data_IF_604533597079
#
_entry.id   IF_604533597079
#
_cell.length_a   1.000
_cell.length_b   1.000
_cell.length_c   1.000
_cell.angle_alpha   90.00
_cell.angle_beta   90.00
_cell.angle_gamma   90.00
#
_symmetry.space_group_name_H-M   'P 1'
#
loop_
_entity.id
_entity.type
_entity.pdbx_description
1 polymer ?
#
# COMPACT_ATOMS: atom_id res chain seq x y z
N UNK A 1 -33.03 3.53 -6.75
CA UNK A 1 -33.01 4.63 -5.98
C UNK A 1 -31.72 5.08 -5.36
N UNK A 2 -31.10 6.03 -5.03
CA UNK A 2 -29.94 6.81 -4.90
C UNK A 2 -29.94 7.29 -3.74
N UNK A 3 -29.23 6.87 -2.51
CA UNK A 3 -29.22 7.31 -1.35
C UNK A 3 -28.00 8.35 -1.57
N UNK A 4 -28.27 9.13 -0.82
CA UNK A 4 -27.33 10.68 -0.49
C UNK A 4 -27.09 10.80 0.88
N UNK A 5 -25.51 11.07 1.17
CA UNK A 5 -24.54 11.00 2.69
C UNK A 5 -23.94 12.07 3.08
N UNK A 6 -24.94 13.09 3.87
CA UNK A 6 -23.85 14.44 3.55
C UNK A 6 -22.57 14.04 4.58
N UNK A 7 -21.62 13.86 4.20
CA UNK A 7 -20.31 13.56 4.51
C UNK A 7 -19.96 14.83 6.60
N UNK A 8 -20.39 15.79 6.24
CA UNK A 8 -19.88 16.97 7.26
C UNK A 8 -20.84 16.26 8.09
N UNK A 9 -21.74 15.79 8.08
CA UNK A 9 -22.76 15.74 9.42
C UNK A 9 -23.04 14.08 10.54
N UNK A 10 -21.52 13.24 9.26
CA UNK A 10 -22.06 12.16 10.15
C UNK A 10 -20.58 11.75 10.91
N UNK A 11 -20.36 11.30 11.96
CA UNK A 11 -19.02 11.00 12.59
C UNK A 11 -18.16 10.48 12.12
N UNK A 12 -16.92 10.50 12.92
CA UNK A 12 -15.60 10.32 12.16
C UNK A 12 -15.60 8.87 11.90
N UNK A 13 -16.46 7.77 12.58
CA UNK A 13 -16.05 6.32 12.82
C UNK A 13 -16.98 5.56 11.24
N UNK A 14 -18.31 6.57 10.85
CA UNK A 14 -18.83 6.25 9.89
C UNK A 14 -18.41 6.47 8.36
N UNK A 15 -17.70 7.98 8.85
CA UNK A 15 -16.97 8.21 7.67
C UNK A 15 -15.80 7.33 6.89
N UNK A 16 -15.30 7.02 8.10
CA UNK A 16 -13.76 5.95 7.87
C UNK A 16 -14.70 4.67 7.33
N UNK A 17 -15.90 4.25 7.98
CA UNK A 17 -16.90 2.81 7.58
C UNK A 17 -17.28 2.81 6.16
N UNK A 18 -17.62 3.98 5.83
CA UNK A 18 -18.25 4.31 4.00
C UNK A 18 -16.96 4.14 3.02
N UNK A 19 -15.85 5.07 4.02
CA UNK A 19 -15.12 5.66 2.66
C UNK A 19 -13.99 4.54 2.24
N UNK A 20 -13.95 3.12 3.77
CA UNK A 20 -13.18 2.12 3.92
C UNK A 20 -14.07 0.92 2.77
N UNK A 21 -15.39 0.88 2.76
CA UNK A 21 -15.69 -0.33 2.12
C UNK A 21 -15.82 0.20 0.89
N UNK A 22 -16.05 1.62 0.47
CA UNK A 22 -16.56 2.21 -0.95
C UNK A 22 -15.15 2.10 -1.84
N UNK A 23 -14.19 2.56 -1.09
CA UNK A 23 -12.82 2.80 -2.08
C UNK A 23 -12.12 0.93 -2.27
N UNK A 24 -12.52 0.44 -2.62
CA UNK A 24 -11.99 -1.59 -2.70
C UNK A 24 -11.44 -1.40 -4.32
N UNK A 25 -10.99 -1.97 -4.54
CA UNK A 25 -10.00 -2.91 -3.87
C UNK A 25 -8.48 -2.02 -3.45
N UNK A 26 -7.71 -2.67 -1.92
CA UNK A 26 -6.99 -1.16 -2.29
C UNK A 26 -5.71 -2.27 -1.40
N UNK A 27 -4.38 -1.80 -2.41
CA UNK A 27 -3.33 -2.23 -1.83
C UNK A 27 -2.37 -2.17 -0.72
N UNK A 28 -1.92 -3.35 -0.35
CA UNK A 28 -1.26 -3.51 1.18
C UNK A 28 -0.30 -2.71 1.07
N UNK A 29 0.59 -1.80 1.78
CA UNK A 29 2.15 -1.51 1.60
C UNK A 29 2.26 -1.80 3.03
N UNK A 30 2.92 -3.32 3.37
CA UNK A 30 3.80 -3.39 4.74
C UNK A 30 5.37 -2.82 4.88
N UNK A 31 4.94 -1.70 5.56
CA UNK A 31 6.46 -1.05 5.82
C UNK A 31 6.91 -1.30 6.76
N UNK A 32 8.09 -1.28 6.74
CA UNK A 32 9.30 -1.46 7.35
C UNK A 32 9.75 -0.10 7.72
N UNK A 33 10.31 0.48 9.52
CA UNK A 33 11.02 1.63 9.51
C UNK A 33 11.76 1.53 10.89
N UNK A 34 13.06 2.35 11.03
CA UNK A 34 13.94 2.26 11.99
C UNK A 34 13.94 3.21 12.58
N UNK A 35 13.68 3.07 13.90
CA UNK A 35 13.78 4.65 14.56
C UNK A 35 15.53 4.63 15.09
N UNK A 36 15.53 5.75 15.72
CA UNK A 36 17.00 6.60 16.26
C UNK A 36 17.58 5.35 16.76
N UNK A 37 17.09 4.59 18.00
CA UNK A 37 18.04 3.56 18.39
C UNK A 37 18.64 2.23 17.80
N UNK A 38 17.60 2.65 16.26
CA UNK A 38 18.56 1.13 15.29
C UNK A 38 17.62 0.16 15.14
N UNK A 39 16.41 0.27 16.21
CA UNK A 39 15.31 -1.00 16.27
C UNK A 39 14.51 -0.80 15.14
N UNK A 40 14.31 -1.89 14.04
CA UNK A 40 12.98 -1.91 12.97
C UNK A 40 11.38 -2.12 13.22
N UNK A 41 10.65 -1.63 12.86
CA UNK A 41 9.21 -1.91 13.18
C UNK A 41 8.89 -2.24 11.85
N UNK A 42 7.78 -3.17 11.12
CA UNK A 42 6.73 -3.14 10.96
C UNK A 42 5.48 -3.11 10.71
N UNK A 43 4.59 -2.64 9.87
CA UNK A 43 3.00 -2.47 9.86
C UNK A 43 2.64 -2.14 8.99
N UNK A 44 1.16 -2.81 8.73
CA UNK A 44 0.84 -2.16 7.32
C UNK A 44 -0.05 -1.31 7.16
N UNK A 45 -0.46 -0.89 5.98
CA UNK A 45 -1.02 0.31 6.02
C UNK A 45 -1.86 -0.08 4.14
N UNK A 46 -2.89 0.23 4.32
CA UNK A 46 -4.19 0.26 2.94
C UNK A 46 -5.10 1.60 2.47
N UNK A 47 -3.99 2.52 3.37
CA UNK A 47 -4.24 3.71 2.48
C UNK A 47 -2.93 3.89 2.01
N UNK A 48 -3.08 3.17 0.69
CA UNK A 48 -1.59 3.45 -0.35
C UNK A 48 -1.71 3.55 -1.50
N UNK A 49 -1.07 4.15 -2.66
CA UNK A 49 -1.11 3.71 -3.60
C UNK A 49 0.00 4.69 -4.33
N UNK A 50 0.62 4.19 -5.56
CA UNK A 50 1.08 4.84 -6.54
C UNK A 50 0.20 6.46 -7.33
N UNK A 51 1.55 7.75 -7.09
CA UNK A 51 0.89 8.78 -7.45
C UNK A 51 1.76 9.69 -9.17
N UNK A 52 2.98 9.13 -9.06
CA UNK A 52 3.32 9.87 -9.97
C UNK A 52 4.46 9.12 -10.29
N UNK A 53 5.05 8.68 -11.45
CA UNK A 53 6.32 8.58 -12.04
C UNK A 53 7.65 9.18 -12.14
N UNK A 54 7.30 10.52 -12.13
CA UNK A 54 8.34 11.63 -12.57
C UNK A 54 7.90 12.78 -11.56
N UNK A 55 8.49 12.89 -10.32
CA UNK A 55 9.06 11.82 -9.26
C UNK A 55 8.43 10.22 -9.35
N UNK A 56 9.04 9.47 -8.73
CA UNK A 56 8.45 8.14 -8.77
C UNK A 56 7.82 8.70 -6.87
N UNK A 57 6.67 8.71 -6.93
CA UNK A 57 5.66 8.75 -5.72
C UNK A 57 4.89 8.41 -5.45
N UNK A 58 4.79 7.44 -3.98
CA UNK A 58 4.02 6.34 -3.30
C UNK A 58 3.42 7.07 -2.28
N UNK A 59 2.38 7.19 -2.10
CA UNK A 59 1.44 7.99 -0.61
C UNK A 59 1.10 6.83 0.32
N UNK A 60 1.59 6.89 1.24
CA UNK A 60 0.79 6.64 2.19
C UNK A 60 -0.17 7.33 3.57
N UNK A 61 -1.28 6.90 3.59
CA UNK A 61 -1.95 7.52 5.06
C UNK A 61 -2.10 7.00 6.09
N UNK A 62 -1.26 7.33 7.30
CA UNK A 62 -1.16 7.16 8.43
C UNK A 62 -1.96 7.58 9.56
N UNK A 63 -2.44 6.85 10.37
CA UNK A 63 -3.68 7.51 11.27
C UNK A 63 -2.92 6.72 12.53
N UNK A 64 -3.19 7.63 13.78
CA UNK A 64 -2.91 7.51 15.05
C UNK A 64 -3.17 6.40 15.36
N UNK A 65 -3.07 5.37 16.73
CA UNK A 65 -3.50 4.44 17.42
C UNK A 65 -4.97 5.01 17.81
N UNK A 66 -6.07 3.87 18.28
CA UNK A 66 -7.20 4.52 18.57
C UNK A 66 -6.80 5.50 20.01
N UNK A 67 -5.71 5.21 21.20
CA UNK A 67 -5.75 5.86 22.38
C UNK A 67 -5.09 7.09 21.62
N UNK A 68 -5.32 7.67 20.76
CA UNK A 68 -4.39 8.77 20.53
C UNK A 68 -3.41 8.98 20.74
N UNK A 69 -2.28 7.72 20.48
CA UNK A 69 -0.68 8.28 20.71
C UNK A 69 -0.47 7.45 18.62
N UNK A 70 0.60 8.30 18.68
CA UNK A 70 1.10 8.29 17.41
C UNK A 70 1.30 6.77 17.16
N UNK A 71 1.64 6.24 16.00
CA UNK A 71 2.09 4.82 15.36
C UNK A 71 3.83 4.89 15.49
N UNK A 72 4.80 3.98 15.86
CA UNK A 72 5.82 4.48 15.28
C UNK A 72 6.34 4.61 14.27
N UNK A 73 5.86 3.82 13.22
CA UNK A 73 6.07 4.06 11.79
C UNK A 73 6.21 5.41 11.32
N UNK A 74 5.33 6.44 12.38
CA UNK A 74 5.32 7.51 11.53
C UNK A 74 6.06 8.09 12.26
N UNK A 75 6.27 8.03 13.64
CA UNK A 75 7.39 8.96 14.42
C UNK A 75 8.79 8.66 13.73
N UNK A 76 8.80 6.62 13.21
CA UNK A 76 10.39 6.53 12.82
C UNK A 76 10.78 6.93 11.85
N UNK A 77 9.63 7.41 10.86
CA UNK A 77 10.01 8.23 8.97
C UNK A 77 9.94 9.00 9.49
N UNK A 78 9.33 10.20 10.24
CA UNK A 78 9.38 11.91 9.98
C UNK A 78 11.39 12.00 10.88
N UNK A 79 11.45 11.24 11.74
CA UNK A 79 12.91 10.67 12.42
C UNK A 79 14.17 10.77 11.66
N UNK A 80 13.76 9.59 10.62
CA UNK A 80 14.96 8.76 9.73
C UNK A 80 14.50 9.56 8.24
N UNK A 81 13.41 9.79 7.65
CA UNK A 81 13.33 10.60 6.37
C UNK A 81 13.43 9.16 5.73
N UNK A 82 13.00 8.31 5.55
CA UNK A 82 13.34 7.09 5.23
C UNK A 82 12.85 5.67 5.15
N UNK A 83 11.98 4.86 4.68
CA UNK A 83 11.50 3.58 5.15
C UNK A 83 11.20 2.92 3.60
N UNK A 84 10.91 1.39 3.85
CA UNK A 84 10.53 0.83 2.83
C UNK A 84 9.36 0.26 3.02
N UNK A 85 8.43 0.04 1.59
CA UNK A 85 7.14 -0.66 1.49
C UNK A 85 7.39 -2.05 1.00
N UNK A 86 6.89 -2.80 1.51
CA UNK A 86 6.81 -4.71 1.31
C UNK A 86 5.68 -4.88 0.75
N UNK A 87 5.51 -5.06 -0.25
CA UNK A 87 4.09 -5.64 -1.01
C UNK A 87 3.77 -7.27 -0.47
N UNK A 88 2.68 -7.01 -0.24
CA UNK A 88 2.57 -8.35 0.57
C UNK A 88 1.25 -9.28 -0.42
N UNK A 89 1.52 -10.45 -0.66
CA UNK A 89 0.94 -11.58 -1.22
C UNK A 89 0.56 -12.78 -0.39
N UNK A 90 0.28 -13.97 -0.99
CA UNK A 90 -0.14 -14.93 -0.08
C UNK A 90 1.07 -15.53 0.82
N UNK A 91 2.17 -15.10 0.48
CA UNK A 91 3.58 -16.08 1.19
C UNK A 91 3.49 -15.36 2.81
N UNK A 92 3.44 -14.25 2.34
CA UNK A 92 3.47 -13.05 3.75
C UNK A 92 2.48 -12.69 4.43
N UNK A 93 1.27 -13.05 4.15
CA UNK A 93 -0.04 -12.53 4.86
C UNK A 93 -0.10 -13.21 6.35
N UNK A 94 0.22 -14.24 6.76
CA UNK A 94 0.56 -14.46 7.87
C UNK A 94 1.13 -13.66 8.62
N UNK A 95 2.53 -13.28 7.93
CA UNK A 95 3.23 -12.39 9.69
C UNK A 95 2.65 -10.78 8.65
N UNK A 96 2.43 -10.70 8.29
CA UNK A 96 1.11 -9.23 7.89
C UNK A 96 0.37 -9.04 9.08
N UNK A 97 -0.66 -9.95 9.16
CA UNK A 97 -1.42 -10.40 10.14
C UNK A 97 -0.99 -10.08 11.44
N UNK A 98 0.48 -10.97 12.16
CA UNK A 98 0.72 -11.00 13.34
C UNK A 98 1.50 -9.42 13.64
N UNK A 99 1.94 -9.08 12.40
CA UNK A 99 2.63 -7.56 12.78
C UNK A 99 1.29 -6.43 12.83
N UNK A 100 0.05 -6.64 12.37
CA UNK A 100 -1.03 -5.51 12.74
C UNK A 100 -1.56 -5.10 14.13
N UNK A 101 -0.79 -6.29 14.76
CA UNK A 101 -1.33 -5.98 16.40
C UNK A 101 -0.69 -4.74 17.10
N UNK A 102 -1.03 -4.50 17.72
CA UNK A 102 -0.53 -3.38 18.83
C UNK A 102 0.82 -3.85 19.82
N UNK A 103 1.39 -3.68 19.52
CA UNK A 103 2.80 -4.16 20.50
C UNK A 103 2.93 -3.00 20.89
N UNK A 104 3.81 -3.15 22.03
CA UNK A 104 4.46 -2.24 22.81
C UNK A 104 6.10 -1.59 21.94
N UNK A 105 6.38 -0.37 22.38
CA UNK A 105 7.46 0.11 21.54
C UNK A 105 8.40 -0.15 22.10
N UNK A 106 8.75 -1.00 22.67
CA UNK A 106 10.21 -1.93 23.16
C UNK A 106 9.89 -3.48 22.61
N UNK A 107 8.83 -4.22 21.97
CA UNK A 107 9.15 -4.92 21.52
C UNK A 107 8.51 -4.87 19.69
N UNK A 108 9.51 -5.75 19.19
CA UNK A 108 9.71 -6.17 17.62
C UNK A 108 8.74 -6.86 17.34
N UNK A 109 7.33 -6.27 16.75
CA UNK A 109 6.72 -7.42 15.71
C UNK A 109 7.35 -8.33 14.66
N UNK A 110 8.38 -8.02 14.22
CA UNK A 110 9.50 -8.52 13.63
C UNK A 110 9.64 -10.08 13.79
N UNK A 111 9.97 -9.70 15.07
CA UNK A 111 10.49 -11.17 15.79
C UNK A 111 9.07 -12.46 15.75
N UNK A 112 8.08 -11.70 16.33
CA UNK A 112 7.10 -12.24 16.44
C UNK A 112 6.36 -13.20 14.88
N UNK A 113 6.30 -12.37 13.91
CA UNK A 113 5.86 -12.40 12.27
C UNK A 113 6.97 -13.44 11.88
N UNK A 114 8.45 -14.12 12.15
CA UNK A 114 9.04 -14.90 11.79
C UNK A 114 9.44 -14.19 10.37
N UNK A 115 9.76 -12.93 10.24
CA UNK A 115 10.12 -12.18 9.27
C UNK A 115 12.15 -12.02 9.27
N UNK A 116 12.11 -12.13 7.83
CA UNK A 116 13.41 -12.02 8.17
C UNK A 116 14.03 -10.36 6.94
N UNK A 117 14.90 -10.04 7.69
CA UNK A 117 14.81 -8.39 7.16
C UNK A 117 16.68 -8.35 6.44
N UNK A 118 16.62 -8.01 5.81
CA UNK A 118 17.80 -7.56 4.20
C UNK A 118 17.80 -6.35 4.21
N UNK A 119 18.94 -5.64 4.24
CA UNK A 119 19.55 -4.59 3.89
C UNK A 119 18.85 -4.39 2.68
N UNK A 120 18.70 -3.19 2.59
CA UNK A 120 18.51 -1.96 1.26
C UNK A 120 19.78 -1.50 0.40
N UNK A 121 19.40 -0.67 -0.66
CA UNK A 121 21.40 -0.31 -1.39
C UNK A 121 21.15 1.00 -0.94
N UNK A 122 19.87 1.87 -1.27
CA UNK A 122 19.92 3.39 -1.17
C UNK A 122 19.30 3.97 0.34
N UNK A 123 18.79 3.26 1.19
CA UNK A 123 18.13 4.23 2.91
C UNK A 123 18.82 2.42 3.58
N UNK A 124 18.94 3.46 4.83
CA UNK A 124 19.58 2.89 6.19
C UNK A 124 17.95 1.96 6.44
N UNK A 125 17.60 1.58 5.87
CA UNK A 125 16.55 0.47 6.57
C UNK A 125 16.37 -0.62 6.07
N UNK A 126 15.76 -1.53 6.69
CA UNK A 126 15.60 -3.01 5.92
C UNK A 126 14.78 -3.37 5.54
N UNK A 127 14.45 -4.31 4.35
CA UNK A 127 13.30 -4.45 3.40
C UNK A 127 12.91 -6.27 4.38
N UNK A 128 12.27 -6.63 4.04
CA UNK A 128 11.45 -8.03 4.21
C UNK A 128 12.02 -9.35 3.18
N UNK A 129 12.75 -9.94 3.55
CA UNK A 129 13.38 -10.46 2.68
C UNK A 129 12.57 -11.82 1.81
N UNK A 130 11.02 -12.47 2.41
CA UNK A 130 9.92 -12.81 1.98
C UNK A 130 9.00 -12.15 1.12
N UNK A 131 8.99 -11.11 0.67
CA UNK A 131 8.36 -9.77 0.01
C UNK A 131 8.76 -9.96 -1.39
N UNK A 132 7.92 -10.69 -1.93
CA UNK A 132 8.06 -10.62 -3.44
C UNK A 132 8.32 -9.18 -4.49
N UNK A 133 7.83 -7.99 -3.51
CA UNK A 133 8.46 -6.38 -4.31
C UNK A 133 8.61 -5.68 -2.71
N UNK A 134 10.07 -4.89 -3.12
CA UNK A 134 10.48 -4.28 -1.63
C UNK A 134 10.51 -2.60 -2.80
N UNK A 135 9.86 -1.29 -2.14
CA UNK A 135 10.56 -0.19 -2.69
C UNK A 135 11.15 0.09 -1.62
N UNK A 136 12.61 0.62 -2.13
CA UNK A 136 13.32 2.14 -1.18
C UNK A 136 12.69 3.47 -1.25
N UNK A 137 12.27 3.95 -0.37
CA UNK A 137 11.55 5.01 -0.43
C UNK A 137 12.54 6.24 0.68
N UNK A 138 12.50 7.31 -0.09
CA UNK A 138 12.73 8.75 0.88
C UNK A 138 11.48 9.43 1.43
N UNK A 139 11.55 10.19 2.47
CA UNK A 139 10.25 11.20 2.49
C UNK A 139 10.44 12.01 1.57
N UNK A 140 9.79 12.87 0.11
CA UNK A 140 9.57 13.49 -0.22
C UNK A 140 8.58 14.58 0.24
N UNK A 141 7.48 14.60 0.99
CA UNK A 141 6.82 15.49 1.83
C UNK A 141 6.05 14.64 3.12
N UNK A 142 6.06 15.55 3.89
CA UNK A 142 4.80 14.73 4.53
C UNK A 142 3.50 15.77 5.19
N UNK A 143 2.51 15.84 4.89
CA UNK A 143 1.43 16.65 4.46
C UNK A 143 0.67 16.29 6.30
N UNK A 144 0.40 17.09 7.14
CA UNK A 144 -0.94 16.63 8.32
C UNK A 144 -2.13 17.48 8.23
N UNK A 145 -3.15 16.11 7.98
CA UNK A 145 -4.13 16.36 7.38
C UNK A 145 -5.17 16.75 8.35
N UNK A 146 -4.15 16.23 9.79
CA UNK A 146 -4.88 16.77 10.93
C UNK A 146 -4.31 16.29 12.41
N UNK A 147 -4.29 16.22 13.81
CA UNK A 147 -3.76 16.14 14.82
C UNK A 147 -3.30 14.62 14.80
N UNK A 148 -4.42 13.65 14.06
CA UNK A 148 -4.24 11.96 14.43
C UNK A 148 -3.53 11.70 12.90
N UNK A 149 -4.02 12.33 11.85
CA UNK A 149 -3.60 11.53 10.44
C UNK A 149 -2.41 12.69 9.51
N UNK A 150 -1.61 11.56 8.89
CA UNK A 150 -0.82 12.24 8.24
C UNK A 150 -0.42 11.59 6.91
N UNK A 151 -0.25 12.09 5.50
CA UNK A 151 0.09 11.93 4.59
C UNK A 151 1.42 11.79 3.77
N UNK A 152 2.33 10.66 3.98
CA UNK A 152 3.44 10.66 3.56
C UNK A 152 3.68 10.28 2.05
N UNK A 153 4.41 11.14 1.74
CA UNK A 153 4.89 11.12 -0.04
C UNK A 153 6.16 10.42 0.04
N UNK A 154 6.17 9.40 -0.30
CA UNK A 154 7.54 9.07 -0.25
C UNK A 154 7.97 8.97 -2.21
N UNK A 155 9.43 9.29 -2.17
CA UNK A 155 9.95 9.19 -3.92
C UNK A 155 10.56 7.65 -3.35
N UNK A 156 10.37 6.95 -4.43
CA UNK A 156 11.05 5.51 -4.71
C UNK A 156 12.03 5.72 -5.34
N UNK A 157 13.48 5.36 -4.74
CA UNK A 157 14.64 5.35 -5.01
C UNK A 157 14.90 3.88 -5.60
N UNK A 158 14.25 2.94 -5.51
CA UNK A 158 14.94 1.68 -5.27
C UNK A 158 14.12 0.49 -5.83
N UNK A 159 13.81 -0.52 -6.62
CA UNK A 159 13.06 -1.48 -6.70
C UNK A 159 13.85 -2.68 -6.34
N UNK A 160 13.08 -3.98 -5.27
CA UNK A 160 13.63 -5.63 -5.26
C UNK A 160 12.47 -6.06 -5.58
N UNK A 161 13.11 -6.86 -6.50
CA UNK A 161 12.01 -7.84 -7.17
C UNK A 161 12.38 -9.34 -6.77
N UNK A 162 11.65 -10.56 -6.76
CA UNK A 162 11.74 -11.72 -6.85
C UNK A 162 12.22 -12.22 -8.19
N UNK A 163 12.76 -12.77 -8.62
CA UNK A 163 13.03 -12.85 -9.63
C UNK A 163 12.05 -13.55 -10.77
N UNK A 164 11.04 -14.11 -10.29
CA UNK A 164 9.91 -15.20 -10.60
C UNK A 164 8.97 -13.91 -11.26
N UNK A 165 9.55 -13.14 -11.07
CA UNK A 165 8.05 -12.04 -11.24
C UNK A 165 8.19 -11.38 -12.16
N UNK A 166 9.86 -11.29 -12.75
CA UNK A 166 9.65 -10.00 -14.61
C UNK A 166 9.99 -11.54 -15.59
N UNK A 167 9.81 -10.74 -16.48
CA UNK A 167 10.34 -11.45 -17.97
C UNK A 167 11.50 -11.05 -18.39
N UNK A 168 12.66 -11.76 -17.66
CA UNK A 168 14.02 -10.81 -18.20
C UNK A 168 14.15 -10.69 -19.47
N UNK A 169 13.61 -11.06 -20.45
CA UNK A 169 13.22 -10.68 -22.10
C UNK A 169 12.77 -9.29 -22.33
N UNK A 170 11.15 -9.00 -21.94
CA UNK A 170 11.09 -8.04 -22.07
C UNK A 170 10.19 -6.99 -20.92
N UNK A 171 10.84 -7.56 -19.70
CA UNK A 171 11.16 -6.55 -18.56
C UNK A 171 9.36 -6.13 -17.98
N UNK A 172 8.42 -7.20 -18.63
CA UNK A 172 7.06 -7.33 -18.03
C UNK A 172 7.18 -8.48 -16.69
N UNK A 173 5.72 -7.50 -16.14
CA UNK A 173 5.96 -8.49 -14.93
C UNK A 173 5.01 -9.50 -15.27
N UNK A 174 4.98 -10.78 -14.99
CA UNK A 174 4.60 -12.14 -14.81
C UNK A 174 3.25 -11.77 -14.14
N UNK A 175 1.89 -12.15 -14.76
CA UNK A 175 1.07 -11.65 -13.77
C UNK A 175 0.59 -13.08 -12.89
N UNK A 176 0.64 -14.13 -13.37
CA UNK A 176 0.77 -15.10 -13.22
C UNK A 176 1.34 -15.30 -11.49
N UNK A 177 3.14 -14.89 -11.34
CA UNK A 177 4.03 -14.90 -10.48
C UNK A 177 4.07 -14.02 -9.47
N UNK A 178 3.13 -13.03 -9.57
CA UNK A 178 2.77 -11.71 -8.73
C UNK A 178 1.27 -11.53 -8.60
N UNK A 179 0.64 -11.90 -7.33
CA UNK A 179 -0.78 -12.05 -6.92
C UNK A 179 -0.59 -11.14 -5.37
N UNK A 180 -0.55 -9.80 -5.66
CA UNK A 180 -0.77 -9.34 -4.36
C UNK A 180 -2.30 -9.23 -3.83
N UNK A 181 -1.92 -9.21 -2.41
CA UNK A 181 -3.08 -9.01 -1.92
C UNK A 181 -4.03 -7.57 -2.06
N UNK A 182 -5.40 -8.11 -1.77
CA UNK A 182 -6.19 -6.86 -1.68
C UNK A 182 -7.07 -6.32 -0.54
N UNK A 183 -7.27 -5.38 0.79
CA UNK A 183 -7.79 -5.09 1.51
C UNK A 183 -9.05 -4.55 0.87
N UNK A 184 -9.81 -4.97 1.62
CA UNK A 184 -11.35 -4.97 1.26
C UNK A 184 -12.01 -4.29 2.80
N UNK A 185 -13.24 -3.97 3.25
CA UNK A 185 -13.87 -3.63 4.43
C UNK A 185 -13.38 -4.78 5.40
N UNK A 186 -13.32 -4.15 6.91
CA UNK A 186 -13.03 -5.03 8.14
C UNK A 186 -12.16 -5.03 8.40
N UNK A 187 -12.08 -7.02 8.35
CA UNK A 187 -11.01 -7.63 8.26
C UNK A 187 -10.87 -8.59 7.02
N UNK A 188 -11.30 -8.32 5.98
CA UNK A 188 -11.65 -8.92 4.42
C UNK A 188 -10.25 -8.49 3.59
N UNK A 189 -9.43 -9.86 2.87
CA UNK A 189 -9.05 -9.30 1.99
C UNK A 189 -9.81 -10.11 1.01
N UNK A 190 -9.33 -9.93 -0.37
CA UNK A 190 -9.08 -10.74 -1.80
C UNK A 190 -7.66 -10.66 -2.51
N UNK A 191 -8.01 -11.69 -3.22
CA UNK A 191 -7.05 -12.03 -4.05
C UNK A 191 -6.96 -11.37 -5.55
N UNK A 192 -6.04 -10.88 -6.11
CA UNK A 192 -6.42 -11.19 -8.01
C UNK A 192 -7.22 -12.24 -8.40
N UNK A 193 -8.37 -11.97 -8.70
CA UNK A 193 -9.14 -12.89 -9.38
C UNK A 193 -8.75 -13.11 -11.10
N UNK A 194 -10.00 -13.40 -11.36
CA UNK A 194 -9.98 -13.39 -12.98
C UNK A 194 -9.64 -12.20 -13.52
N UNK A 195 -8.50 -11.67 -14.65
CA UNK A 195 -8.13 -10.38 -15.59
C UNK A 195 -9.02 -10.65 -16.47
N UNK A 196 -8.99 -9.25 -17.19
CA UNK A 196 -9.55 -9.13 -18.33
C UNK A 196 -8.76 -8.38 -18.84
N UNK A 197 -8.33 -7.99 -20.05
CA UNK A 197 -7.92 -7.08 -21.13
C UNK A 197 -8.99 -6.45 -21.99
N UNK A 198 -8.98 -4.94 -22.12
CA UNK A 198 -9.64 -3.93 -23.03
C UNK A 198 -9.21 -2.97 -23.45
N UNK A 199 -9.00 -2.87 -25.12
CA UNK A 199 -7.88 -2.04 -25.54
C UNK A 199 -8.85 -0.42 -25.37
N UNK A 200 -8.07 0.81 -25.58
CA UNK A 200 -8.93 2.34 -25.18
C UNK A 200 -9.07 1.74 -26.75
N UNK A 201 -10.19 2.24 -27.09
CA UNK A 201 -10.99 2.96 -28.69
C UNK A 201 -10.47 3.60 -28.97
N UNK A 202 -9.42 3.80 -30.51
CA UNK A 202 -9.45 5.06 -30.99
C UNK A 202 -10.30 6.38 -30.59
N UNK A 203 -10.62 7.47 -30.95
CA UNK A 203 -11.52 8.47 -31.30
C UNK A 203 -12.21 8.01 -32.85
N UNK A 204 -11.38 7.98 -33.85
CA UNK A 204 -12.25 6.94 -35.18
C UNK A 204 -12.65 5.96 -35.29
N UNK A 205 -12.25 4.86 -34.38
CA UNK A 205 -13.48 4.09 -33.95
C UNK A 205 -14.43 4.07 -33.29
N UNK A 206 -14.73 5.21 -32.08
CA UNK A 206 -15.67 5.63 -31.53
C UNK A 206 -16.66 6.21 -32.84
N UNK A 207 -16.11 7.17 -33.71
CA UNK A 207 -16.98 7.97 -34.78
C UNK A 207 -17.41 6.93 -35.91
N UNK A 208 -16.88 5.80 -35.98
CA UNK A 208 -17.26 4.62 -37.26
C UNK A 208 -18.08 3.93 -36.93
N UNK A 209 -18.24 3.50 -35.33
CA UNK A 209 -18.81 2.42 -34.92
C UNK A 209 -20.27 3.38 -34.01
N UNK A 210 -20.65 4.60 -34.10
CA UNK A 210 -21.05 5.34 -33.42
C UNK A 210 -21.57 4.75 -31.74
N UNK A 211 -19.96 4.44 -31.22
CA UNK A 211 -20.54 3.82 -30.42
C UNK A 211 -20.77 4.88 -29.03
N UNK A 212 -22.09 4.46 -28.22
CA UNK A 212 -22.57 5.46 -26.64
C UNK A 212 -22.04 4.29 -25.59
N UNK A 213 -21.78 4.81 -24.63
CA UNK A 213 -21.62 4.05 -23.62
C UNK A 213 -22.29 2.53 -23.35
N UNK A 214 -23.33 2.82 -23.59
CA UNK A 214 -24.40 1.55 -23.66
C UNK A 214 -24.15 0.23 -24.98
N UNK A 215 -23.39 0.88 -25.46
CA UNK A 215 -22.64 -0.26 -26.69
C UNK A 215 -22.07 -1.26 -26.47
N UNK A 216 -20.93 -0.24 -25.29
CA UNK A 216 -19.88 -1.20 -24.95
C UNK A 216 -20.06 -3.19 -24.50
N UNK A 217 -19.59 -3.82 -24.96
CA UNK A 217 -19.85 -4.92 -24.20
C UNK A 217 -19.96 -5.44 -23.24
N UNK A 218 -21.29 -6.01 -22.84
CA UNK A 218 -21.05 -6.30 -21.03
C UNK A 218 -20.26 -7.65 -20.72
N UNK A 219 -19.20 -7.73 -20.38
CA UNK A 219 -18.70 -8.83 -20.14
C UNK A 219 -19.90 -9.73 -19.14
#
# INVERSE_FOLDING_TARGET
FKMYFDLENLPTQEKYKFLSALVIPRPVAFVTSKNPEGLHNAAPFSFFNMFSEEPAIVILGISHRPNGKSKDTINNIRSKQQFAINMVDRSIIGAMHIASADFPSDESEIDYAGITLMPCNQIDVMRIAEAPVSFECRVFQIIDLSDRRALILGEVLGIHLADRILDPITKRVIPEEYSPIARLYGNEYAWLGKRYSKAIPSIDEIHQLGLAAGDLPKD
#
